data_IF_959148322559
#
_entry.id   IF_959148322559
#
_cell.length_a   1.000
_cell.length_b   1.000
_cell.length_c   1.000
_cell.angle_alpha   90.00
_cell.angle_beta   90.00
_cell.angle_gamma   90.00
#
_symmetry.space_group_name_H-M   'P 1'
#
loop_
_entity.id
_entity.type
_entity.pdbx_description
1 polymer ?
#
# COMPACT_ATOMS: atom_id res chain seq x y z
N UNK A 1 3.75 6.25 -14.02
CA UNK A 1 3.91 7.12 -14.77
C UNK A 1 5.18 7.54 -14.64
N UNK A 2 5.76 8.00 -15.56
CA UNK A 2 7.36 7.98 -15.67
C UNK A 2 7.83 9.10 -14.79
N UNK A 3 8.70 9.51 -14.23
CA UNK A 3 9.21 11.12 -14.01
C UNK A 3 9.40 11.42 -15.11
N UNK A 4 10.05 11.21 -16.32
CA UNK A 4 10.30 12.37 -17.31
C UNK A 4 8.61 12.70 -18.02
N UNK A 5 7.92 11.58 -18.14
CA UNK A 5 6.72 12.31 -18.09
C UNK A 5 5.56 12.89 -17.25
N UNK A 6 5.78 13.05 -15.44
CA UNK A 6 5.46 13.36 -14.85
C UNK A 6 6.04 15.32 -14.67
N UNK A 7 7.07 15.29 -15.02
CA UNK A 7 7.72 16.51 -15.57
C UNK A 7 7.50 17.25 -16.48
N UNK A 8 7.97 16.05 -17.96
CA UNK A 8 6.73 17.21 -18.92
C UNK A 8 5.66 17.56 -18.92
N UNK A 9 4.67 17.01 -18.32
CA UNK A 9 3.47 17.29 -17.54
C UNK A 9 3.26 18.82 -16.86
N UNK A 10 4.51 18.73 -15.70
CA UNK A 10 4.17 19.53 -15.04
C UNK A 10 4.67 21.05 -15.65
N UNK A 11 5.94 21.11 -16.46
CA UNK A 11 6.72 22.26 -17.10
C UNK A 11 5.29 22.44 -18.09
N UNK A 12 4.34 21.85 -19.18
CA UNK A 12 3.60 22.20 -19.69
C UNK A 12 2.31 23.21 -19.01
N UNK A 13 1.72 22.66 -18.17
CA UNK A 13 0.88 23.33 -17.42
C UNK A 13 1.69 24.45 -16.61
N UNK A 14 2.99 24.51 -15.84
CA UNK A 14 3.57 25.89 -15.48
C UNK A 14 3.44 26.77 -16.77
N UNK A 15 4.32 26.17 -17.93
CA UNK A 15 4.33 27.32 -19.28
C UNK A 15 2.80 27.95 -19.79
N UNK A 16 1.90 26.95 -19.37
CA UNK A 16 0.09 27.44 -19.39
C UNK A 16 -0.17 28.38 -18.50
N UNK A 17 0.35 28.91 -17.16
CA UNK A 17 -0.03 29.79 -16.28
C UNK A 17 1.12 31.22 -16.34
N UNK A 18 1.17 32.06 -16.53
CA UNK A 18 1.82 32.72 -16.73
C UNK A 18 2.31 33.41 -15.08
N UNK A 19 1.62 32.96 -14.16
CA UNK A 19 1.44 33.53 -13.11
C UNK A 19 2.28 32.50 -11.93
N UNK A 20 2.36 30.87 -12.14
CA UNK A 20 2.96 30.03 -11.78
C UNK A 20 4.76 30.14 -11.35
N UNK A 21 5.15 31.38 -11.78
CA UNK A 21 7.17 31.72 -11.99
C UNK A 21 7.43 30.81 -10.42
N UNK A 22 7.03 30.75 -9.27
CA UNK A 22 7.35 30.25 -8.31
C UNK A 22 6.97 28.75 -8.51
N UNK A 23 7.11 27.54 -8.99
CA UNK A 23 6.43 26.42 -9.18
C UNK A 23 7.36 25.77 -9.75
N UNK A 24 8.53 24.72 -8.96
CA UNK A 24 9.32 24.03 -9.59
C UNK A 24 8.50 22.82 -10.12
N UNK A 25 9.00 22.66 -11.77
CA UNK A 25 7.83 20.97 -12.78
C UNK A 25 8.71 20.39 -11.68
N UNK A 26 9.99 19.73 -11.43
CA UNK A 26 11.01 18.56 -10.74
C UNK A 26 10.18 18.85 -9.27
N UNK A 27 9.73 19.26 -8.70
CA UNK A 27 9.28 19.19 -7.41
C UNK A 27 8.14 18.74 -7.05
N UNK A 28 7.18 19.16 -8.34
CA UNK A 28 5.38 18.97 -8.58
C UNK A 28 5.48 17.09 -9.24
N UNK A 29 7.04 17.05 -10.01
CA UNK A 29 6.67 15.80 -10.89
C UNK A 29 7.53 14.58 -9.85
N UNK A 30 8.85 15.02 -8.42
CA UNK A 30 8.90 13.94 -7.54
C UNK A 30 7.17 14.24 -6.74
N UNK A 31 6.87 14.89 -6.18
CA UNK A 31 5.41 14.88 -5.26
C UNK A 31 4.05 14.13 -5.84
N UNK A 32 4.27 14.02 -7.13
CA UNK A 32 3.27 13.26 -7.83
C UNK A 32 3.49 11.62 -8.06
N UNK A 33 5.17 11.23 -7.91
CA UNK A 33 6.06 10.31 -7.57
C UNK A 33 5.59 9.40 -6.56
N UNK A 34 6.02 10.14 -5.45
CA UNK A 34 5.62 10.15 -3.78
C UNK A 34 4.60 9.61 -3.77
N UNK A 35 3.40 9.82 -4.37
CA UNK A 35 2.03 9.34 -4.08
C UNK A 35 2.09 8.62 -5.93
N UNK A 36 1.92 7.64 -5.76
CA UNK A 36 1.88 6.77 -6.87
C UNK A 36 0.59 6.16 -6.68
N UNK A 37 -0.19 5.79 -5.69
CA UNK A 37 -1.42 5.28 -5.69
C UNK A 37 -2.20 6.56 -4.71
N UNK A 38 -3.03 6.93 -5.75
CA UNK A 38 -3.67 8.02 -5.37
C UNK A 38 -5.26 7.87 -4.39
N UNK A 39 -5.81 6.64 -4.73
CA UNK A 39 -6.79 6.50 -3.88
C UNK A 39 -6.81 4.54 -3.26
N UNK A 40 -7.27 4.23 -2.37
CA UNK A 40 -7.61 2.79 -2.09
C UNK A 40 -8.04 1.96 -2.87
N UNK A 41 -8.78 2.41 -4.12
CA UNK A 41 -8.74 1.67 -5.21
C UNK A 41 -8.22 1.56 -6.05
N UNK A 42 -6.81 1.89 -6.42
CA UNK A 42 -5.67 1.99 -7.31
C UNK A 42 -4.92 1.06 -6.90
N UNK A 43 -4.83 1.10 -5.02
CA UNK A 43 -4.30 0.17 -4.63
C UNK A 43 -4.56 -1.57 -4.58
N UNK A 44 -6.16 -1.17 -4.32
CA UNK A 44 -6.91 -2.63 -4.54
C UNK A 44 -6.83 -3.28 -5.65
N UNK A 45 -6.85 -2.74 -7.12
CA UNK A 45 -6.62 -2.99 -8.43
C UNK A 45 -4.89 -3.54 -8.51
N UNK A 46 -3.87 -3.12 -8.10
CA UNK A 46 -3.17 -3.44 -7.92
C UNK A 46 -2.47 -4.60 -7.64
N UNK A 47 -2.85 -4.47 -6.26
CA UNK A 47 -2.22 -5.84 -5.37
C UNK A 47 -3.37 -6.80 -5.54
N UNK A 48 -4.62 -6.47 -5.83
CA UNK A 48 -5.77 -7.77 -7.06
C UNK A 48 -4.93 -8.68 -7.57
N UNK A 49 -4.19 -7.51 -8.43
CA UNK A 49 -3.68 -8.38 -9.99
C UNK A 49 -2.57 -9.29 -9.69
N UNK A 50 -1.45 -8.78 -8.36
CA UNK A 50 -0.02 -9.11 -8.23
C UNK A 50 -0.80 -10.82 -7.24
N UNK A 51 -2.22 -10.70 -6.84
CA UNK A 51 -2.83 -11.77 -5.69
C UNK A 51 -2.82 -13.17 -6.91
N UNK A 52 -3.74 -12.90 -7.83
CA UNK A 52 -3.85 -13.39 -9.38
C UNK A 52 -2.80 -14.01 -10.13
N UNK A 53 -1.64 -13.71 -10.28
CA UNK A 53 -0.19 -14.00 -10.47
C UNK A 53 0.61 -15.52 -9.84
N UNK A 54 0.48 -14.77 -8.50
CA UNK A 54 0.81 -15.48 -7.42
C UNK A 54 0.39 -16.89 -7.25
N UNK A 55 -1.29 -16.68 -7.20
CA UNK A 55 -2.31 -18.23 -7.15
C UNK A 55 -1.76 -18.88 -8.53
N UNK A 56 -1.77 -18.29 -9.83
CA UNK A 56 -0.98 -18.87 -11.12
C UNK A 56 0.01 -19.59 -11.11
N UNK A 57 0.85 -19.02 -10.05
CA UNK A 57 2.60 -19.71 -9.57
C UNK A 57 2.19 -20.84 -9.37
N UNK A 58 1.56 -20.50 -7.84
CA UNK A 58 1.16 -21.66 -7.38
C UNK A 58 0.81 -22.89 -7.91
N UNK A 59 -0.32 -22.52 -8.44
CA UNK A 59 -0.95 -23.71 -9.70
C UNK A 59 -0.56 -24.70 -10.34
N UNK A 60 1.04 -23.84 -10.87
CA UNK A 60 1.47 -24.54 -11.53
C UNK A 60 2.95 -25.11 -10.88
N UNK A 61 3.42 -24.99 -9.90
CA UNK A 61 3.98 -24.97 -8.89
C UNK A 61 3.93 -25.05 -7.46
N UNK A 62 3.49 -25.87 -6.49
CA UNK A 62 3.31 -25.52 -4.98
C UNK A 62 4.93 -24.84 -4.36
N UNK A 63 5.63 -24.51 -4.91
CA UNK A 63 6.96 -23.82 -3.96
C UNK A 63 6.77 -22.75 -4.38
N UNK A 64 6.43 -22.04 -4.88
CA UNK A 64 5.58 -21.09 -5.19
C UNK A 64 4.61 -20.58 -4.31
N UNK A 65 4.69 -21.04 -3.11
CA UNK A 65 3.42 -20.60 -1.70
C UNK A 65 3.86 -18.85 -1.40
N UNK A 66 2.52 -18.44 -1.01
CA UNK A 66 2.99 -17.19 -0.49
C UNK A 66 2.99 -16.94 1.12
N UNK A 67 3.29 -16.05 1.75
CA UNK A 67 3.60 -16.14 3.22
C UNK A 67 2.93 -14.35 3.53
N UNK A 68 2.49 -14.15 5.18
CA UNK A 68 2.21 -13.40 5.49
C UNK A 68 2.16 -13.31 7.00
N UNK A 69 2.11 -12.37 8.06
CA UNK A 69 2.33 -11.64 9.37
C UNK A 69 1.03 -11.22 9.58
N UNK A 70 0.49 -11.37 10.63
CA UNK A 70 -0.61 -10.30 10.96
C UNK A 70 0.10 -8.84 11.56
N UNK A 71 -0.57 -8.00 11.10
CA UNK A 71 0.08 -6.80 11.38
C UNK A 71 -1.29 -5.88 11.84
N UNK A 72 -1.37 -5.92 13.43
CA UNK A 72 -2.79 -5.09 14.00
C UNK A 72 -2.30 -3.72 13.87
N UNK A 73 -1.55 -2.88 13.59
CA UNK A 73 -1.17 -1.24 13.11
C UNK A 73 -0.29 -1.00 12.17
N UNK A 74 -0.88 0.41 11.38
CA UNK A 74 0.16 0.53 10.01
C UNK A 74 1.35 1.12 10.35
N UNK A 75 2.18 1.19 11.49
CA UNK A 75 3.75 1.38 11.56
C UNK A 75 4.09 -0.34 11.93
N UNK A 76 3.53 -1.13 12.37
CA UNK A 76 3.89 -2.96 12.24
C UNK A 76 4.22 -2.50 10.97
N UNK A 77 3.21 -3.01 10.12
CA UNK A 77 3.25 -3.14 8.53
C UNK A 77 4.31 -2.47 8.16
N UNK A 78 4.50 -1.50 8.49
CA UNK A 78 5.47 -0.45 7.34
C UNK A 78 6.83 -1.02 7.60
N UNK A 79 6.90 -1.25 9.10
CA UNK A 79 8.43 -2.06 9.51
C UNK A 79 8.81 -3.40 8.95
N UNK A 80 7.29 -4.13 9.01
CA UNK A 80 7.52 -5.56 8.18
C UNK A 80 8.47 -4.90 6.86
N UNK A 81 7.49 -4.28 6.02
CA UNK A 81 7.88 -4.44 4.42
C UNK A 81 9.01 -4.05 4.25
N UNK A 82 9.45 -2.94 5.03
CA UNK A 82 10.92 -2.00 5.07
C UNK A 82 12.16 -2.96 5.23
N UNK A 83 11.76 -3.72 6.55
CA UNK A 83 12.59 -5.19 6.98
C UNK A 83 12.65 -6.22 6.19
N UNK A 84 11.55 -6.78 5.26
CA UNK A 84 11.52 -7.65 4.04
C UNK A 84 12.39 -6.99 3.26
N UNK A 85 12.43 -5.20 2.31
CA UNK A 85 13.26 -5.12 1.45
C UNK A 85 14.76 -5.08 1.84
N UNK A 86 14.75 -4.64 2.94
CA UNK A 86 15.96 -4.68 3.63
C UNK A 86 17.21 -5.78 3.13
N UNK A 87 16.37 -7.31 3.94
CA UNK A 87 17.24 -8.07 4.30
C UNK A 87 16.93 -9.50 3.06
N UNK A 88 15.57 -9.46 2.00
CA UNK A 88 14.89 -10.33 1.00
C UNK A 88 15.22 -9.85 -0.01
N UNK A 89 15.66 -8.19 -0.52
CA UNK A 89 15.27 -7.69 -1.87
C UNK A 89 14.06 -7.13 -2.20
N UNK A 90 13.45 -8.07 -2.25
CA UNK A 90 12.04 -7.99 -2.60
C UNK A 90 10.68 -7.72 -1.99
N UNK A 91 9.18 -8.04 -2.31
CA UNK A 91 8.03 -8.17 -1.78
C UNK A 91 7.56 -9.38 -2.30
N UNK A 92 7.77 -10.07 -3.28
CA UNK A 92 6.93 -10.50 -4.22
C UNK A 92 7.11 -12.13 -3.11
N UNK A 93 5.62 -12.54 -2.97
CA UNK A 93 5.17 -13.88 -2.58
C UNK A 93 5.13 -13.23 -0.84
N UNK A 94 5.48 -11.41 -0.72
CA UNK A 94 5.28 -11.19 0.85
C UNK A 94 4.00 -10.31 1.28
N UNK A 95 2.81 -10.85 2.05
CA UNK A 95 1.67 -10.21 2.09
C UNK A 95 1.53 -9.40 3.22
N UNK A 96 0.55 -8.40 3.79
CA UNK A 96 -0.02 -8.12 5.17
C UNK A 96 -1.18 -9.22 4.91
N UNK A 97 -1.51 -9.44 7.07
CA UNK A 97 -2.61 -10.08 6.72
C UNK A 97 -3.64 -9.33 8.23
N UNK A 98 -4.76 -8.94 7.93
CA UNK A 98 -5.53 -7.93 8.63
C UNK A 98 -5.96 -8.81 9.68
N UNK A 99 -6.02 -8.84 11.09
CA UNK A 99 -6.67 -10.14 12.24
C UNK A 99 -7.77 -9.48 12.44
N UNK A 100 -9.03 -10.01 12.16
CA UNK A 100 -10.11 -9.44 13.27
C UNK A 100 -9.99 -9.80 14.63
N UNK A 101 -9.39 -11.08 15.04
CA UNK A 101 -8.54 -10.98 16.45
C UNK A 101 -7.83 -10.03 16.82
N UNK A 102 -7.00 -9.28 16.05
CA UNK A 102 -6.39 -8.04 16.73
C UNK A 102 -7.00 -7.44 16.70
N UNK A 103 -7.94 -7.19 15.81
CA UNK A 103 -8.81 -5.81 15.78
C UNK A 103 -9.51 -5.94 17.08
N UNK A 104 -10.30 -7.29 17.63
CA UNK A 104 -10.98 -7.00 18.95
C UNK A 104 -9.99 -6.52 19.67
N UNK A 105 -9.18 -7.24 19.96
CA UNK A 105 -8.00 -7.23 20.90
C UNK A 105 -7.56 -5.79 21.30
N UNK A 106 -7.28 -5.13 20.30
CA UNK A 106 -5.75 -4.24 20.39
C UNK A 106 -6.93 -2.65 19.52
N UNK A 107 -7.68 -2.87 18.88
CA UNK A 107 -8.12 -1.54 18.04
C UNK A 107 -9.67 -1.04 18.26
N UNK A 108 -10.10 -2.05 18.95
CA UNK A 108 -11.92 -1.56 19.45
C UNK A 108 -11.60 -0.26 20.58
N UNK A 109 -12.79 0.53 20.24
CA UNK A 109 -13.25 2.03 21.01
C UNK A 109 -13.24 1.51 22.36
N UNK A 110 -13.82 0.10 22.18
CA UNK A 110 -14.63 -0.31 23.56
C UNK A 110 -13.40 -0.53 24.17
N UNK A 111 -11.75 -0.47 24.13
CA UNK A 111 -10.61 -1.80 24.82
C UNK A 111 -10.46 -2.78 23.98
N UNK A 112 -9.92 -4.21 24.99
CA UNK A 112 -9.85 -5.60 24.60
C UNK A 112 -11.37 -5.91 24.66
N UNK A 113 -11.34 -6.59 23.33
CA UNK A 113 -12.48 -7.53 23.43
C UNK A 113 -11.97 -9.21 23.04
N UNK A 114 -12.87 -9.60 23.35
CA UNK A 114 -12.69 -11.48 22.38
C UNK A 114 -13.05 -11.37 21.17
N UNK A 115 -12.71 -12.59 20.24
CA UNK A 115 -12.70 -12.67 19.23
C UNK A 115 -14.49 -12.63 18.75
N UNK A 116 -15.35 -12.18 18.95
CA UNK A 116 -16.83 -12.51 18.74
C UNK A 116 -17.63 -11.52 17.99
N UNK A 117 -16.42 -10.44 17.06
CA UNK A 117 -17.31 -9.60 16.33
C UNK A 117 -17.98 -8.71 16.85
N UNK A 118 -17.96 -8.70 18.59
CA UNK A 118 -18.54 -7.34 19.25
C UNK A 118 -18.02 -6.12 18.80
N UNK A 119 -16.81 -5.66 18.15
CA UNK A 119 -16.47 -4.39 18.17
C UNK A 119 -17.13 -3.47 16.76
N UNK A 120 -16.93 -2.17 17.36
CA UNK A 120 -17.35 -1.39 15.93
C UNK A 120 -16.54 -1.67 14.18
N UNK A 121 -18.14 -2.42 13.81
CA UNK A 121 -17.13 -2.72 12.40
C UNK A 121 -16.21 -1.81 11.32
N UNK A 122 -16.46 -0.52 11.41
CA UNK A 122 -15.47 0.62 10.68
C UNK A 122 -13.87 0.10 11.50
N UNK A 123 -13.55 -0.21 12.69
CA UNK A 123 -12.38 -0.95 13.01
C UNK A 123 -11.87 -2.05 12.02
N UNK A 124 -12.22 -2.69 11.08
CA UNK A 124 -11.99 -3.50 10.30
C UNK A 124 -10.96 -2.45 8.76
N UNK A 125 -11.83 -1.71 8.69
CA UNK A 125 -11.49 -1.36 7.21
C UNK A 125 -10.53 0.08 7.41
N UNK A 126 -10.32 0.53 8.63
CA UNK A 126 -9.67 2.08 9.28
C UNK A 126 -8.24 1.52 9.10
#
# INVERSE_FOLDING_TARGET
MSYRAALEGAEKAIQANDTWNGVEAEAVARMRLQNQFRTGLDIARYTAKIMRQDMAAFDRDAAHYTQSLGCWHGFIGQQKLIAIKKHFGSTQGRYLYLSGWMIAALRSDFGPLPDQSMHEKTSVPA
#
